data_IF_607647542740
#
_entry.id   IF_607647542740
#
_cell.length_a   1.000
_cell.length_b   1.000
_cell.length_c   1.000
_cell.angle_alpha   90.00
_cell.angle_beta   90.00
_cell.angle_gamma   90.00
#
_symmetry.space_group_name_H-M   'P 1'
#
loop_
_entity.id
_entity.type
_entity.pdbx_description
1 polymer ?
#
# COMPACT_ATOMS: atom_id res chain seq x y z
N UNK A 1 1.50 13.42 -12.22
CA UNK A 1 0.59 12.78 -12.67
C UNK A 1 1.24 12.16 -14.24
N UNK A 2 2.82 13.00 -14.21
CA UNK A 2 3.56 12.67 -15.53
C UNK A 2 4.46 11.10 -15.66
N UNK A 3 4.02 10.65 -14.61
CA UNK A 3 5.01 9.36 -14.67
C UNK A 3 4.32 8.00 -15.62
N UNK A 4 3.14 7.80 -15.50
CA UNK A 4 2.47 7.67 -16.60
C UNK A 4 2.23 7.79 -18.16
N UNK A 5 2.40 9.10 -18.28
CA UNK A 5 2.37 9.48 -19.53
C UNK A 5 3.23 9.24 -20.62
N UNK A 6 4.87 8.70 -20.47
CA UNK A 6 5.68 7.66 -20.91
C UNK A 6 5.27 6.38 -20.98
N UNK A 7 4.22 5.96 -20.11
CA UNK A 7 3.52 4.66 -20.36
C UNK A 7 4.09 3.70 -18.84
N UNK A 8 3.39 2.32 -18.85
CA UNK A 8 3.91 2.00 -17.42
C UNK A 8 5.30 0.79 -17.62
N UNK A 9 5.88 0.34 -16.39
CA UNK A 9 6.80 -0.03 -16.00
C UNK A 9 6.45 -0.91 -15.16
N UNK A 10 7.57 -2.20 -15.36
CA UNK A 10 7.70 -3.62 -14.57
C UNK A 10 8.65 -3.80 -14.14
N UNK A 11 8.78 -4.69 -12.98
CA UNK A 11 9.97 -4.85 -12.24
C UNK A 11 10.52 -6.07 -12.94
N UNK A 12 11.80 -6.16 -13.31
CA UNK A 12 12.68 -7.53 -13.90
C UNK A 12 12.31 -8.76 -12.32
N UNK A 13 12.03 -9.91 -12.60
CA UNK A 13 11.25 -10.43 -11.65
C UNK A 13 10.30 -10.09 -10.74
N UNK A 14 10.33 -11.00 -9.44
CA UNK A 14 9.36 -10.58 -8.31
C UNK A 14 9.35 -9.15 -8.13
N UNK A 15 8.50 -8.54 -8.04
CA UNK A 15 7.80 -7.44 -7.20
C UNK A 15 8.32 -6.88 -5.88
N UNK A 16 8.45 -8.53 -4.74
CA UNK A 16 9.73 -8.15 -3.80
C UNK A 16 11.30 -7.55 -4.22
N UNK A 17 11.41 -7.55 -5.04
CA UNK A 17 12.74 -7.19 -5.42
C UNK A 17 13.13 -5.10 -5.38
N UNK A 18 11.77 -4.45 -5.04
CA UNK A 18 11.58 -3.77 -4.46
C UNK A 18 11.93 -3.82 -3.18
N UNK A 19 11.35 -4.23 -2.41
CA UNK A 19 11.32 -4.26 -0.72
C UNK A 19 13.22 -5.11 -0.27
N UNK A 20 13.53 -6.03 -0.93
CA UNK A 20 14.60 -6.15 -0.75
C UNK A 20 15.72 -5.87 -1.29
N UNK A 21 15.87 -4.42 -2.06
CA UNK A 21 16.86 -3.45 -2.35
C UNK A 21 16.38 -2.22 -1.52
N UNK A 22 15.34 -1.81 -1.06
CA UNK A 22 15.25 -0.58 -0.37
C UNK A 22 15.88 -0.99 1.13
N UNK A 23 15.70 -2.28 1.28
CA UNK A 23 15.82 -2.97 2.62
C UNK A 23 17.82 -3.02 3.16
N UNK A 24 17.90 -3.61 1.81
CA UNK A 24 19.53 -3.42 1.55
C UNK A 24 20.18 -2.21 1.15
N UNK A 25 19.95 -1.15 0.84
CA UNK A 25 20.52 0.01 1.17
C UNK A 25 20.45 0.06 2.00
N UNK A 26 19.26 0.39 2.66
CA UNK A 26 18.52 1.47 4.27
C UNK A 26 20.17 0.80 5.32
N UNK A 27 20.25 -0.65 5.08
CA UNK A 27 21.74 -1.59 5.50
C UNK A 27 22.82 -0.87 5.21
N UNK A 28 23.25 -0.67 4.26
CA UNK A 28 24.51 0.02 3.74
C UNK A 28 24.82 0.94 4.42
N UNK A 29 23.76 1.75 4.40
CA UNK A 29 23.94 3.22 5.33
C UNK A 29 23.93 3.10 6.36
N UNK A 30 24.57 1.72 6.82
CA UNK A 30 23.78 1.80 8.68
C UNK A 30 22.52 1.48 9.60
N UNK A 31 21.37 1.57 8.52
CA UNK A 31 20.29 1.14 9.48
C UNK A 31 20.21 0.03 9.27
N UNK A 32 19.07 -0.28 10.20
CA UNK A 32 19.22 -1.53 10.39
C UNK A 32 16.89 -1.72 10.17
N UNK A 33 16.95 -3.29 9.93
CA UNK A 33 15.34 -3.39 9.15
C UNK A 33 15.14 -4.81 10.34
N UNK A 34 14.05 -4.32 11.61
CA UNK A 34 13.63 -5.44 11.99
C UNK A 34 12.39 -6.39 11.25
N UNK A 35 12.22 -7.41 11.42
CA UNK A 35 11.17 -8.13 10.85
C UNK A 35 10.29 -9.01 11.74
N UNK A 36 9.24 -9.28 11.37
CA UNK A 36 8.64 -9.82 12.76
C UNK A 36 8.44 -8.89 13.88
N UNK A 37 8.26 -7.67 13.88
CA UNK A 37 8.36 -6.40 14.70
C UNK A 37 7.09 -5.46 14.96
N UNK A 38 5.71 -6.22 15.66
CA UNK A 38 4.72 -5.33 15.86
C UNK A 38 5.12 -4.35 17.05
N UNK A 39 4.68 -3.04 16.31
CA UNK A 39 4.42 -1.88 16.80
C UNK A 39 3.02 -1.39 17.40
N UNK A 40 3.07 -1.92 18.74
CA UNK A 40 1.95 -1.91 19.61
C UNK A 40 1.61 -0.53 19.68
N UNK A 41 2.14 0.52 20.21
CA UNK A 41 2.36 1.64 20.28
C UNK A 41 3.63 2.80 20.12
N UNK A 42 3.06 4.02 19.85
CA UNK A 42 3.99 5.32 20.33
C UNK A 42 4.52 5.45 21.72
N UNK A 43 5.60 5.40 22.04
CA UNK A 43 5.83 6.40 23.60
C UNK A 43 6.07 7.91 23.70
N UNK A 44 4.76 8.13 24.49
CA UNK A 44 4.89 9.68 24.10
C UNK A 44 4.86 10.24 25.58
N UNK A 45 6.07 11.13 25.96
CA UNK A 45 6.40 11.98 27.43
C UNK A 45 6.41 13.03 27.04
N UNK A 46 5.98 14.23 27.86
CA UNK A 46 5.99 15.70 28.12
C UNK A 46 5.60 16.12 26.47
N UNK A 47 4.58 15.32 26.08
CA UNK A 47 4.13 16.15 24.98
C UNK A 47 4.66 15.68 23.59
N UNK A 48 5.90 14.82 23.78
CA UNK A 48 6.89 14.08 22.71
C UNK A 48 6.82 12.73 21.99
N UNK A 49 6.94 12.70 21.14
CA UNK A 49 6.80 11.23 21.00
C UNK A 49 8.68 11.09 20.88
N UNK A 50 8.95 9.80 21.61
CA UNK A 50 10.15 9.32 22.12
C UNK A 50 10.65 7.59 22.17
N UNK A 51 10.17 7.03 21.34
CA UNK A 51 10.22 6.03 20.92
C UNK A 51 8.77 4.84 21.04
N UNK A 52 8.72 3.76 20.25
CA UNK A 52 7.90 2.71 20.12
C UNK A 52 7.83 1.48 21.11
N UNK A 53 6.65 1.01 21.56
CA UNK A 53 6.46 -0.39 21.70
C UNK A 53 6.56 -1.33 20.84
N UNK A 54 7.14 -2.72 21.11
CA UNK A 54 7.77 -3.59 20.02
C UNK A 54 7.49 -5.48 20.54
N UNK A 55 6.69 -6.28 19.86
CA UNK A 55 6.84 -7.48 20.00
C UNK A 55 7.17 -8.16 18.91
N UNK A 56 7.71 -9.40 19.11
CA UNK A 56 7.59 -10.32 17.79
C UNK A 56 6.43 -11.35 17.97
N UNK A 57 5.71 -11.08 18.81
CA UNK A 57 4.51 -12.21 19.10
C UNK A 57 3.37 -11.68 18.86
N UNK A 58 2.19 -11.74 18.29
CA UNK A 58 0.90 -11.43 18.20
C UNK A 58 0.40 -9.65 18.28
N UNK A 59 -0.37 -9.92 17.55
CA UNK A 59 -0.63 -8.18 17.81
C UNK A 59 -1.87 -8.45 19.11
N UNK A 60 -1.72 -7.24 19.79
CA UNK A 60 -2.84 -7.43 21.57
C UNK A 60 -3.61 -7.30 21.41
N UNK A 61 -4.05 -6.87 19.86
CA UNK A 61 -5.62 -7.31 19.41
C UNK A 61 -6.29 -8.42 18.91
N UNK A 62 -4.81 -9.36 18.94
CA UNK A 62 -5.17 -10.95 18.18
C UNK A 62 -5.50 -11.48 19.82
N UNK A 63 -5.24 -11.29 20.78
CA UNK A 63 -5.25 -11.83 22.05
C UNK A 63 -6.65 -11.67 22.35
N UNK A 64 -6.64 -13.37 22.77
CA UNK A 64 -8.53 -13.70 23.54
C UNK A 64 -8.30 -13.13 24.95
N UNK A 65 -7.15 -13.04 25.53
CA UNK A 65 -7.46 -12.83 27.07
C UNK A 65 -6.65 -12.14 27.45
N UNK A 66 -6.53 -11.83 28.77
CA UNK A 66 -5.84 -10.53 29.76
C UNK A 66 -4.44 -11.30 29.72
N UNK A 67 -4.40 -12.94 30.11
CA UNK A 67 -3.68 -13.79 30.43
C UNK A 67 -2.55 -13.90 29.20
N UNK A 68 -3.19 -13.74 28.05
CA UNK A 68 -2.29 -14.09 26.77
C UNK A 68 -1.74 -12.57 26.45
N UNK A 69 -2.02 -11.23 26.90
CA UNK A 69 -1.37 -10.05 26.60
C UNK A 69 -0.64 -9.83 27.72
N UNK A 70 -0.64 -10.21 28.87
CA UNK A 70 0.10 -10.10 29.63
C UNK A 70 1.55 -11.08 29.42
N UNK A 71 0.90 -12.13 28.67
CA UNK A 71 2.37 -12.69 28.24
C UNK A 71 3.11 -12.11 27.12
N UNK A 72 2.72 -11.23 26.86
CA UNK A 72 3.27 -10.56 25.14
C UNK A 72 4.89 -10.04 26.00
N UNK A 73 6.13 -10.33 25.65
CA UNK A 73 7.13 -9.59 25.86
C UNK A 73 7.01 -8.12 25.02
N UNK A 74 6.74 -7.05 25.48
CA UNK A 74 6.91 -5.74 24.86
C UNK A 74 8.26 -5.28 25.40
N UNK A 75 9.36 -4.94 24.28
CA UNK A 75 10.47 -3.80 24.10
C UNK A 75 10.37 -2.73 23.68
N UNK A 76 10.85 -1.81 24.66
CA UNK A 76 10.71 -0.34 24.24
C UNK A 76 11.88 0.14 22.95
N UNK A 77 11.56 0.65 22.05
CA UNK A 77 12.63 1.00 21.24
C UNK A 77 12.69 2.95 21.37
N UNK A 78 13.78 2.66 22.33
CA UNK A 78 13.87 4.69 22.05
C UNK A 78 14.39 5.15 20.83
N UNK A 79 14.16 6.81 20.42
CA UNK A 79 14.48 7.25 19.07
C UNK A 79 14.24 9.13 19.53
N UNK A 80 14.75 9.65 18.70
CA UNK A 80 14.51 11.55 19.13
C UNK A 80 13.28 11.71 18.16
N UNK A 81 13.34 10.87 17.14
CA UNK A 81 12.00 11.18 16.26
C UNK A 81 11.81 9.82 15.62
N UNK A 82 9.96 9.59 15.48
CA UNK A 82 9.45 8.74 15.20
C UNK A 82 8.56 9.26 13.94
N UNK A 83 8.91 8.32 12.88
CA UNK A 83 8.56 8.50 11.70
C UNK A 83 6.99 7.47 11.61
N UNK A 84 6.00 7.67 11.78
CA UNK A 84 4.46 6.75 11.02
C UNK A 84 4.53 6.56 9.91
N UNK A 85 5.24 5.76 8.91
CA UNK A 85 4.80 5.41 7.66
C UNK A 85 3.44 4.53 7.19
N UNK A 86 2.84 4.41 8.33
CA UNK A 86 1.65 3.61 8.29
C UNK A 86 0.51 4.74 8.16
N UNK A 87 -0.75 4.42 7.81
CA UNK A 87 -2.15 4.75 7.50
C UNK A 87 -2.04 5.81 9.02
N UNK A 88 -2.99 7.78 8.69
CA UNK A 88 -2.70 8.37 9.83
C UNK A 88 -4.27 7.52 10.60
N UNK A 89 -5.15 6.44 9.79
CA UNK A 89 -5.66 6.02 10.85
C UNK A 89 -5.11 4.84 11.85
N UNK A 90 -4.59 3.91 11.61
CA UNK A 90 -3.86 3.25 12.40
C UNK A 90 -3.18 4.30 13.59
N UNK A 91 -2.52 5.46 12.75
CA UNK A 91 -1.57 6.00 13.79
C UNK A 91 -2.36 6.58 15.29
N UNK A 92 -3.54 7.27 14.64
CA UNK A 92 -4.77 7.76 15.81
C UNK A 92 -5.75 6.94 16.15
N UNK A 93 -5.93 5.90 15.93
CA UNK A 93 -6.80 4.89 16.40
C UNK A 93 -6.32 3.83 17.33
N UNK A 94 -4.84 2.99 16.62
CA UNK A 94 -4.19 2.47 17.54
C UNK A 94 -2.73 2.68 18.18
N UNK A 95 -2.26 3.25 17.46
CA UNK A 95 -0.71 3.32 17.64
C UNK A 95 -0.36 4.47 18.82
N UNK A 96 -1.12 5.65 18.63
CA UNK A 96 -1.15 6.86 19.73
C UNK A 96 -1.76 6.65 21.33
N UNK A 97 -1.52 7.03 22.44
CA UNK A 97 -2.06 6.92 23.66
C UNK A 97 -3.69 7.54 23.20
N UNK A 98 -4.91 6.43 23.47
CA UNK A 98 -6.52 6.93 23.03
C UNK A 98 -6.79 8.07 24.13
N UNK A 99 -6.15 8.47 25.13
CA UNK A 99 -6.62 9.57 26.14
C UNK A 99 -6.37 10.94 25.54
N UNK A 100 -5.12 10.96 24.43
CA UNK A 100 -4.66 12.27 24.06
C UNK A 100 -5.82 13.05 23.53
N UNK A 101 -5.68 14.60 23.70
CA UNK A 101 -6.33 15.08 23.02
C UNK A 101 -6.66 15.47 21.77
N UNK A 102 -5.17 15.12 20.65
CA UNK A 102 -5.33 15.03 19.32
C UNK A 102 -6.13 13.97 18.97
N UNK A 103 -5.95 12.64 19.74
CA UNK A 103 -6.70 11.71 19.24
C UNK A 103 -7.90 11.57 19.11
N UNK A 104 -8.21 12.68 20.82
CA UNK A 104 -10.23 13.13 20.43
C UNK A 104 -11.09 13.54 19.13
N UNK A 105 -10.28 14.98 18.75
CA UNK A 105 -10.02 15.52 17.88
C UNK A 105 -10.42 15.08 16.52
N UNK A 106 -9.17 13.69 16.60
CA UNK A 106 -9.03 13.13 15.07
C UNK A 106 -10.84 12.29 14.76
N UNK A 107 -10.64 11.73 16.23
CA UNK A 107 -11.99 11.00 16.42
C UNK A 107 -13.40 11.78 16.17
N UNK A 108 -13.51 13.38 16.48
CA UNK A 108 -14.40 13.99 16.09
C UNK A 108 -14.83 14.16 15.12
N UNK A 109 -15.91 13.89 14.34
CA UNK A 109 -16.74 14.06 13.05
C UNK A 109 -16.62 15.20 12.31
N UNK A 110 -16.65 16.20 13.50
CA UNK A 110 -16.76 17.62 12.89
C UNK A 110 -15.66 18.84 12.97
N UNK A 111 -14.35 17.72 13.08
CA UNK A 111 -12.88 18.34 13.27
C UNK A 111 -12.33 17.42 11.94
N UNK A 112 -12.69 16.81 11.20
CA UNK A 112 -12.73 15.97 9.98
C UNK A 112 -13.04 15.84 9.24
N UNK A 113 -12.96 15.72 7.69
CA UNK A 113 -13.91 15.28 6.78
C UNK A 113 -13.85 14.10 5.80
N UNK A 114 -11.82 13.93 6.38
CA UNK A 114 -11.53 12.51 5.61
C UNK A 114 -12.24 11.35 6.00
N UNK A 115 -11.94 10.89 5.48
CA UNK A 115 -12.34 9.03 5.29
C UNK A 115 -11.47 7.98 5.21
N UNK A 116 -11.22 6.48 5.84
CA UNK A 116 -9.97 5.76 4.76
C UNK A 116 -10.88 5.44 3.48
N UNK A 117 -10.21 4.58 3.16
CA UNK A 117 -10.29 4.22 1.88
C UNK A 117 -11.09 3.38 1.41
N UNK A 118 -11.36 2.20 1.01
CA UNK A 118 -11.93 1.53 0.50
C UNK A 118 -10.87 0.10 0.42
N UNK A 119 -11.03 -0.99 0.46
CA UNK A 119 -10.01 -2.29 0.27
C UNK A 119 -10.81 -2.75 -0.64
N UNK A 120 -9.59 -3.70 -1.03
CA UNK A 120 -10.00 -4.39 -2.26
C UNK A 120 -10.63 -5.97 -1.96
N UNK A 121 -10.93 -6.81 -3.10
CA UNK A 121 -10.57 -8.43 -3.60
C UNK A 121 -9.87 -8.33 -5.07
N UNK A 122 -9.08 -9.06 -4.48
CA UNK A 122 -7.84 -9.85 -5.33
C UNK A 122 -7.69 -11.48 -5.67
N UNK A 123 -8.32 -11.64 -6.87
CA UNK A 123 -8.49 -12.66 -7.41
C UNK A 123 -7.03 -12.94 -8.12
N UNK A 124 -5.88 -13.89 -7.57
CA UNK A 124 -5.05 -14.35 -8.45
C UNK A 124 -5.16 -16.08 -8.89
N UNK A 125 -4.89 -16.02 -10.14
CA UNK A 125 -4.87 -17.17 -10.92
C UNK A 125 -3.68 -18.04 -11.58
N UNK A 126 -3.43 -19.14 -11.01
CA UNK A 126 -2.52 -20.05 -11.87
C UNK A 126 -3.00 -20.73 -12.93
N UNK A 127 -2.86 -20.23 -14.26
CA UNK A 127 -3.12 -20.76 -15.35
C UNK A 127 -1.96 -21.82 -15.87
N UNK A 128 -2.68 -23.14 -16.56
CA UNK A 128 -1.66 -23.35 -17.17
C UNK A 128 -1.55 -23.11 -18.69
N UNK A 129 -0.62 -23.14 -19.07
CA UNK A 129 -0.39 -22.68 -20.61
C UNK A 129 0.88 -21.35 -20.68
N UNK A 130 1.65 -21.22 -21.88
CA UNK A 130 2.36 -20.55 -21.92
C UNK A 130 1.84 -18.90 -22.53
N UNK A 131 1.99 -17.81 -22.02
CA UNK A 131 1.76 -16.80 -22.18
C UNK A 131 1.31 -16.74 -23.69
N UNK A 132 2.08 -16.83 -24.93
CA UNK A 132 2.14 -16.96 -26.29
C UNK A 132 1.16 -17.80 -27.08
N UNK A 133 0.94 -18.71 -25.92
CA UNK A 133 -0.18 -19.94 -26.27
C UNK A 133 -1.28 -19.70 -26.27
N UNK A 134 -1.66 -18.99 -25.21
CA UNK A 134 -2.99 -18.55 -24.48
C UNK A 134 -3.24 -16.78 -24.87
N UNK A 135 -2.48 -16.76 -25.72
CA UNK A 135 -2.72 -15.53 -26.47
C UNK A 135 -2.59 -13.89 -25.73
N UNK A 136 -2.28 -14.77 -24.25
CA UNK A 136 -2.17 -13.14 -23.20
C UNK A 136 -1.85 -11.77 -23.38
N UNK A 137 -2.19 -10.67 -22.90
CA UNK A 137 -1.87 -9.56 -23.20
C UNK A 137 -1.17 -9.06 -22.40
N UNK A 138 0.11 -8.08 -23.45
CA UNK A 138 1.17 -7.39 -22.21
C UNK A 138 0.64 -6.21 -21.58
N UNK A 139 -0.77 -5.49 -22.15
CA UNK A 139 -1.68 -4.60 -21.95
C UNK A 139 -2.68 -5.16 -20.68
N UNK A 140 -2.70 -3.92 -19.92
CA UNK A 140 -3.82 -4.14 -19.04
C UNK A 140 -5.30 -4.48 -19.52
N UNK A 141 -6.25 -5.02 -18.78
CA UNK A 141 -7.79 -4.80 -19.38
C UNK A 141 -8.41 -4.47 -18.27
N UNK A 142 -9.54 -3.70 -18.70
CA UNK A 142 -10.52 -3.14 -17.99
C UNK A 142 -12.10 -3.12 -18.29
N UNK A 143 -12.46 -3.90 -17.40
CA UNK A 143 -13.88 -4.21 -17.40
C UNK A 143 -14.64 -3.48 -16.47
N UNK A 144 -15.82 -3.12 -17.67
CA UNK A 144 -17.04 -1.87 -16.95
C UNK A 144 -18.39 -2.49 -16.85
N UNK A 145 -18.85 -2.31 -15.77
CA UNK A 145 -20.12 -2.89 -15.79
C UNK A 145 -21.25 -1.97 -16.54
N UNK A 146 -21.19 -1.49 -17.77
CA UNK A 146 -22.17 -0.76 -18.04
C UNK A 146 -21.73 1.02 -17.94
N UNK A 147 -22.41 1.66 -18.17
CA UNK A 147 -22.31 3.09 -18.34
C UNK A 147 -22.57 4.03 -17.12
N UNK A 148 -23.34 3.52 -16.61
CA UNK A 148 -23.78 4.65 -15.21
C UNK A 148 -22.55 4.07 -14.28
N UNK A 149 -21.58 4.33 -13.71
CA UNK A 149 -20.51 3.79 -13.23
C UNK A 149 -21.46 3.82 -11.54
N UNK A 150 -21.98 5.13 -11.29
CA UNK A 150 -22.51 5.89 -10.04
C UNK A 150 -23.42 4.46 -9.43
N UNK A 151 -24.41 4.33 -10.12
CA UNK A 151 -25.76 3.37 -10.28
C UNK A 151 -24.78 2.19 -9.77
N UNK A 152 -23.82 1.50 -10.53
CA UNK A 152 -23.48 0.17 -10.62
C UNK A 152 -22.87 0.21 -9.45
N UNK A 153 -21.70 1.11 -8.99
CA UNK A 153 -21.46 0.62 -7.45
C UNK A 153 -22.19 0.88 -6.35
N UNK A 154 -23.48 1.74 -6.39
CA UNK A 154 -24.14 1.46 -5.59
C UNK A 154 -25.33 0.16 -5.54
N UNK A 155 -25.33 -0.79 -6.38
CA UNK A 155 -26.18 -1.93 -6.41
C UNK A 155 -24.79 -3.30 -6.05
N UNK A 156 -23.69 -2.94 -6.27
CA UNK A 156 -22.69 -3.86 -6.58
C UNK A 156 -22.51 -3.93 -4.72
N UNK A 157 -22.17 -2.88 -3.92
CA UNK A 157 -22.29 -2.10 -2.77
C UNK A 157 -23.06 -2.81 -1.94
N UNK A 158 -24.49 -2.96 -2.14
CA UNK A 158 -25.48 -2.99 -1.90
C UNK A 158 -25.79 -4.41 -1.60
N UNK A 159 -24.80 -5.64 -2.84
CA UNK A 159 -25.51 -7.06 -3.20
C UNK A 159 -24.34 -7.35 -3.91
N UNK A 160 -23.03 -7.73 -3.19
CA UNK A 160 -21.80 -7.74 -3.68
C UNK A 160 -21.72 -9.68 -4.27
N UNK A 161 -22.35 -10.20 -3.76
CA UNK A 161 -22.76 -11.72 -3.89
C UNK A 161 -23.45 -11.85 -5.11
N UNK A 162 -24.52 -11.37 -5.92
CA UNK A 162 -25.91 -11.28 -6.85
C UNK A 162 -25.50 -10.46 -7.76
N UNK A 163 -24.88 -8.81 -7.62
CA UNK A 163 -23.99 -7.97 -8.50
C UNK A 163 -22.83 -7.75 -8.99
N UNK A 164 -22.52 -7.88 -10.15
CA UNK A 164 -21.36 -8.22 -10.97
C UNK A 164 -20.64 -6.91 -10.34
N UNK A 165 -19.06 -6.94 -10.40
CA UNK A 165 -18.42 -5.48 -9.92
C UNK A 165 -18.36 -4.75 -11.42
N UNK A 166 -18.52 -3.19 -10.75
CA UNK A 166 -18.65 -2.18 -11.29
C UNK A 166 -17.72 -2.41 -12.27
N UNK A 167 -16.17 -2.04 -12.07
CA UNK A 167 -15.27 -2.43 -12.44
C UNK A 167 -13.94 -3.13 -12.43
N UNK A 168 -13.68 -3.85 -12.82
CA UNK A 168 -12.02 -4.94 -12.88
C UNK A 168 -11.70 -4.65 -13.69
N UNK A 169 -10.25 -4.77 -12.85
CA UNK A 169 -8.59 -4.80 -13.46
C UNK A 169 -8.42 -5.91 -13.74
N UNK A 170 -7.76 -6.32 -14.57
CA UNK A 170 -6.94 -7.52 -15.36
C UNK A 170 -5.82 -7.34 -15.82
N UNK A 171 -4.74 -8.26 -14.89
CA UNK A 171 -3.55 -8.12 -15.46
C UNK A 171 -2.93 -9.44 -15.35
N UNK A 172 -1.82 -9.73 -16.98
CA UNK A 172 -1.08 -10.85 -16.82
C UNK A 172 0.59 -10.31 -16.04
N UNK A 173 1.12 -10.62 -15.30
CA UNK A 173 2.45 -10.20 -14.77
C UNK A 173 3.32 -11.03 -15.29
N UNK A 174 2.91 -12.64 -15.86
CA UNK A 174 3.80 -13.35 -16.99
C UNK A 174 4.06 -12.74 -18.24
N UNK A 175 3.25 -11.91 -18.36
CA UNK A 175 3.66 -10.89 -19.77
C UNK A 175 4.48 -10.16 -20.06
N UNK A 176 5.16 -9.39 -18.66
CA UNK A 176 6.16 -8.27 -18.75
C UNK A 176 7.25 -8.69 -17.65
N UNK A 177 7.13 -9.58 -16.94
CA UNK A 177 8.54 -10.57 -16.43
C UNK A 177 9.28 -10.84 -17.40
N UNK A 178 10.44 -10.73 -18.04
CA UNK A 178 11.18 -11.38 -19.00
C UNK A 178 11.90 -12.53 -18.03
N UNK A 179 11.74 -12.96 -16.78
CA UNK A 179 11.91 -13.68 -16.08
C UNK A 179 11.56 -14.71 -15.74
N UNK A 180 9.81 -14.59 -16.44
CA UNK A 180 8.96 -15.16 -15.72
C UNK A 180 8.96 -17.11 -16.32
N UNK A 181 9.05 -16.92 -18.06
CA UNK A 181 9.57 -18.17 -18.68
C UNK A 181 10.48 -19.28 -17.82
N UNK A 182 11.24 -18.47 -17.59
CA UNK A 182 12.66 -19.44 -17.19
C UNK A 182 12.33 -19.75 -15.52
N UNK A 183 11.51 -19.40 -14.87
CA UNK A 183 11.34 -19.66 -13.32
C UNK A 183 10.13 -20.65 -13.25
N UNK A 184 8.94 -20.50 -14.34
CA UNK A 184 7.62 -20.97 -14.21
C UNK A 184 7.09 -21.45 -15.90
N UNK A 185 7.76 -22.32 -16.38
CA UNK A 185 7.75 -23.32 -17.63
C UNK A 185 6.20 -23.69 -17.89
N UNK A 186 5.22 -23.34 -18.84
CA UNK A 186 4.61 -23.77 -19.12
C UNK A 186 3.03 -22.84 -18.40
N UNK A 187 3.40 -21.98 -17.71
CA UNK A 187 2.52 -21.67 -16.26
C UNK A 187 2.10 -20.30 -16.66
N UNK A 188 1.32 -19.69 -16.76
CA UNK A 188 0.81 -17.66 -16.72
C UNK A 188 0.41 -17.70 -15.45
N UNK A 189 0.50 -16.48 -15.29
CA UNK A 189 -0.30 -15.81 -14.02
C UNK A 189 -1.55 -14.69 -14.59
N UNK A 190 -2.63 -14.59 -13.54
CA UNK A 190 -3.44 -13.04 -13.74
C UNK A 190 -3.67 -12.91 -12.42
N UNK A 191 -4.30 -11.61 -12.01
CA UNK A 191 -4.41 -10.85 -10.72
C UNK A 191 -5.49 -9.87 -11.51
N UNK A 192 -6.69 -10.16 -10.86
CA UNK A 192 -7.57 -9.50 -10.86
C UNK A 192 -8.39 -8.76 -9.98
N UNK A 193 -8.74 -7.43 -9.76
CA UNK A 193 -8.60 -6.16 -8.83
C UNK A 193 -10.21 -5.44 -8.53
N UNK A 194 -11.05 -5.76 -7.82
CA UNK A 194 -12.18 -4.88 -7.86
C UNK A 194 -12.36 -4.63 -6.21
N UNK A 195 -13.15 -3.24 -5.81
CA UNK A 195 -13.21 -2.87 -4.78
C UNK A 195 -14.32 -4.36 -3.69
N UNK A 196 -13.68 -3.49 -2.71
CA UNK A 196 -13.81 -4.81 -1.39
C UNK A 196 -14.44 -3.97 -0.28
N UNK A 197 -15.63 -3.51 0.07
CA UNK A 197 -15.65 -3.21 1.53
C UNK A 197 -15.35 -4.45 2.92
N UNK A 198 -14.37 -3.26 3.35
CA UNK A 198 -14.75 -4.30 5.05
C UNK A 198 -15.49 -4.72 5.42
N UNK A 199 -16.65 -3.99 5.60
CA UNK A 199 -17.91 -4.33 6.49
C UNK A 199 -18.54 -5.40 5.58
N UNK A 200 -17.98 -5.83 4.43
CA UNK A 200 -18.69 -7.28 3.80
C UNK A 200 -18.15 -8.80 4.80
N UNK A 201 -16.92 -8.52 5.34
CA UNK A 201 -16.00 -9.53 6.18
C UNK A 201 -16.15 -9.26 7.37
N UNK A 202 -16.36 -8.24 8.09
CA UNK A 202 -16.11 -7.87 9.23
C UNK A 202 -16.77 -8.67 10.65
N UNK A 203 -17.74 -9.83 10.30
CA UNK A 203 -18.46 -10.36 10.82
C UNK A 203 -17.59 -11.97 11.28
N UNK A 204 -16.46 -12.10 10.25
CA UNK A 204 -15.32 -12.94 9.72
C UNK A 204 -14.02 -12.72 10.21
N UNK A 205 -13.58 -10.95 10.99
CA UNK A 205 -12.91 -10.98 11.64
C UNK A 205 -12.05 -11.27 13.26
N UNK A 206 -13.12 -12.28 13.56
CA UNK A 206 -12.94 -13.06 14.73
C UNK A 206 -11.53 -13.82 14.88
N UNK A 207 -11.42 -14.61 14.04
CA UNK A 207 -10.71 -15.46 13.10
C UNK A 207 -9.63 -15.40 12.69
N UNK A 208 -8.44 -15.94 12.86
CA UNK A 208 -7.43 -15.78 12.08
C UNK A 208 -7.17 -16.32 10.82
N UNK A 209 -6.24 -15.94 9.95
CA UNK A 209 -6.47 -16.69 8.48
C UNK A 209 -6.66 -18.04 8.67
N UNK A 210 -6.70 -18.43 7.43
CA UNK A 210 -7.04 -20.05 7.68
C UNK A 210 -8.00 -20.37 8.57
N UNK A 211 -8.71 -20.32 9.23
CA UNK A 211 -9.63 -20.62 10.44
C UNK A 211 -10.59 -20.15 9.82
N UNK A 212 -11.38 -19.13 9.79
CA UNK A 212 -12.82 -18.59 9.34
C UNK A 212 -13.74 -19.98 8.73
N UNK A 213 -14.29 -19.47 8.78
CA UNK A 213 -15.76 -20.16 8.44
C UNK A 213 -16.33 -20.86 7.31
N UNK A 214 -16.79 -21.61 6.94
CA UNK A 214 -17.40 -22.04 5.72
C UNK A 214 -18.19 -20.91 4.75
N UNK A 215 -19.01 -20.17 5.74
CA UNK A 215 -19.73 -19.18 5.59
C UNK A 215 -18.78 -18.40 5.12
N UNK A 216 -17.76 -17.81 5.24
CA UNK A 216 -16.65 -17.28 4.87
C UNK A 216 -16.62 -17.69 3.37
N UNK A 217 -15.70 -18.76 3.01
CA UNK A 217 -15.35 -19.48 1.69
C UNK A 217 -16.71 -19.52 0.86
N UNK A 218 -17.53 -19.40 1.27
CA UNK A 218 -19.12 -19.72 0.69
C UNK A 218 -19.23 -18.17 -0.36
N UNK A 219 -19.33 -17.20 0.96
CA UNK A 219 -19.05 -15.85 0.36
C UNK A 219 -17.98 -15.44 -0.64
N UNK A 220 -16.81 -15.92 -0.51
CA UNK A 220 -15.85 -15.60 -1.44
C UNK A 220 -15.61 -16.31 -2.46
N UNK A 221 -16.23 -17.80 -2.75
CA UNK A 221 -16.50 -18.21 -3.63
C UNK A 221 -17.67 -17.46 -5.12
N UNK A 222 -19.09 -17.00 -4.39
CA UNK A 222 -19.44 -15.92 -5.17
C UNK A 222 -18.76 -14.87 -5.47
N UNK A 223 -17.67 -14.10 -5.19
CA UNK A 223 -17.48 -13.04 -5.41
C UNK A 223 -15.83 -13.57 -6.92
N UNK A 224 -15.58 -14.61 -6.61
CA UNK A 224 -14.54 -15.44 -7.15
C UNK A 224 -15.82 -15.47 -8.58
N UNK A 225 -16.85 -16.13 -8.45
CA UNK A 225 -17.29 -16.93 -9.67
C UNK A 225 -17.19 -15.30 -10.70
N UNK A 226 -17.76 -14.45 -9.55
CA UNK A 226 -18.40 -13.12 -10.80
C UNK A 226 -16.54 -12.82 -11.62
N UNK A 227 -15.42 -12.57 -10.67
CA UNK A 227 -14.57 -12.64 -11.44
C UNK A 227 -13.89 -13.45 -12.61
N UNK A 228 -14.13 -14.62 -12.07
CA UNK A 228 -13.96 -15.78 -13.28
C UNK A 228 -14.25 -16.09 -14.91
N UNK A 229 -15.73 -15.40 -14.30
CA UNK A 229 -16.67 -15.11 -15.67
C UNK A 229 -16.61 -14.32 -16.71
N UNK A 230 -16.06 -13.08 -16.00
CA UNK A 230 -15.13 -11.85 -16.47
C UNK A 230 -13.92 -12.08 -17.07
N UNK A 231 -12.65 -12.96 -16.29
CA UNK A 231 -11.88 -13.75 -17.53
C UNK A 231 -12.12 -14.23 -18.30
N UNK A 232 -13.06 -14.74 -18.86
CA UNK A 232 -13.66 -15.87 -19.18
C UNK A 232 -14.32 -15.01 -20.75
N UNK A 233 -14.94 -14.04 -20.21
CA UNK A 233 -15.27 -13.08 -21.52
C UNK A 233 -14.29 -12.77 -22.09
N UNK A 234 -13.24 -12.23 -20.92
CA UNK A 234 -12.50 -11.16 -21.95
C UNK A 234 -10.92 -12.17 -22.17
N UNK A 235 -11.00 -13.42 -22.04
CA UNK A 235 -9.67 -14.09 -22.17
C UNK A 235 -9.84 -15.50 -22.41
N UNK A 236 -11.19 -15.75 -23.32
CA UNK A 236 -11.40 -17.28 -23.33
C UNK A 236 -10.47 -18.85 -23.36
N UNK A 237 -9.67 -18.26 -23.95
CA UNK A 237 -8.29 -19.46 -23.77
C UNK A 237 -8.21 -19.58 -22.43
N UNK A 238 -8.37 -19.07 -21.22
CA UNK A 238 -8.06 -19.15 -19.71
C UNK A 238 -9.30 -20.22 -19.45
N UNK A 239 -10.26 -20.22 -20.04
CA UNK A 239 -10.96 -21.49 -19.44
C UNK A 239 -10.79 -22.55 -19.19
N UNK A 240 -11.19 -23.26 -18.28
CA UNK A 240 -10.92 -25.06 -18.05
C UNK A 240 -9.12 -25.02 -17.43
N UNK A 241 -8.32 -23.28 -17.97
CA UNK A 241 -7.00 -23.63 -17.61
C UNK A 241 -6.58 -23.30 -16.43
N UNK A 242 -7.42 -22.74 -16.00
CA UNK A 242 -7.20 -22.12 -14.66
C UNK A 242 -7.06 -23.48 -13.08
N UNK A 243 -5.96 -23.69 -13.03
CA UNK A 243 -5.52 -24.69 -12.18
C UNK A 243 -5.70 -24.50 -10.90
N UNK A 244 -5.81 -22.93 -9.99
CA UNK A 244 -5.24 -22.92 -9.26
C UNK A 244 -6.04 -21.44 -9.05
N UNK A 245 -6.94 -20.41 -8.08
CA UNK A 245 -7.23 -19.44 -7.73
C UNK A 245 -7.34 -19.21 -6.64
N UNK A 246 -7.15 -17.83 -5.47
CA UNK A 246 -7.05 -17.60 -4.23
C UNK A 246 -7.37 -16.32 -4.48
N UNK A 247 -9.10 -16.12 -3.52
CA UNK A 247 -9.34 -14.63 -3.84
C UNK A 247 -8.66 -13.99 -2.19
N UNK A 248 -8.25 -13.13 -2.16
CA UNK A 248 -7.60 -12.26 -1.37
C UNK A 248 -8.74 -10.89 -0.88
N UNK A 249 -8.72 -10.86 0.40
CA UNK A 249 -10.03 -10.34 1.24
C UNK A 249 -9.22 -9.39 1.70
N UNK A 250 -10.39 -7.92 2.04
CA UNK A 250 -9.75 -6.67 3.09
C UNK A 250 -9.40 -7.46 4.52
N UNK A 251 -9.91 -8.79 5.10
CA UNK A 251 -9.20 -9.48 6.05
C UNK A 251 -7.59 -10.06 5.54
N UNK A 252 -7.16 -10.35 4.14
CA UNK A 252 -6.15 -10.21 4.18
C UNK A 252 -5.13 -9.46 4.29
N UNK A 253 -5.69 -8.19 3.69
CA UNK A 253 -4.95 -6.76 4.10
C UNK A 253 -4.74 -6.99 5.50
N UNK A 254 -5.94 -6.52 5.96
CA UNK A 254 -5.25 -6.43 7.50
C UNK A 254 -4.59 -7.56 8.58
N UNK A 255 -4.30 -8.75 7.88
CA UNK A 255 -3.30 -9.57 7.85
C UNK A 255 -1.65 -9.10 7.89
N UNK A 256 -1.97 -8.69 6.47
CA UNK A 256 -0.61 -9.23 5.96
C UNK A 256 0.02 -7.57 6.06
N UNK A 257 -0.92 -6.28 6.24
CA UNK A 257 -0.06 -5.31 5.86
C UNK A 257 -1.03 -4.36 7.08
N UNK A 258 -1.38 -4.88 8.16
CA UNK A 258 -1.86 -4.12 8.97
C UNK A 258 -2.36 -2.98 8.62
N UNK A 259 -3.07 -2.82 7.60
CA UNK A 259 -3.98 -1.85 7.22
C UNK A 259 -5.42 -1.62 8.21
N UNK A 260 -5.68 -0.40 8.45
CA UNK A 260 -6.77 0.06 9.06
C UNK A 260 -8.13 -0.10 8.38
N UNK A 261 -9.03 -0.98 9.10
CA UNK A 261 -10.52 -1.38 8.20
C UNK A 261 -9.77 -1.76 6.69
N UNK A 262 -8.87 -2.40 6.14
CA UNK A 262 -7.91 -2.99 4.73
C UNK A 262 -8.38 -1.32 4.22
N UNK A 263 -8.19 -0.29 4.05
CA UNK A 263 -7.80 0.68 3.39
C UNK A 263 -6.74 0.90 2.45
N UNK A 264 -7.03 0.42 1.06
CA UNK A 264 -5.43 0.14 0.51
C UNK A 264 -4.89 1.39 -0.33
N UNK A 265 -5.64 2.33 0.38
CA UNK A 265 -4.65 4.16 -0.64
C UNK A 265 -4.62 4.76 0.69
N UNK A 266 -5.01 4.50 2.35
CA UNK A 266 -5.14 5.18 3.33
C UNK A 266 -6.26 6.36 3.43
N UNK A 267 -6.12 7.72 3.39
CA UNK A 267 -6.85 8.18 3.19
C UNK A 267 -7.82 8.52 1.69
N UNK A 268 -9.02 7.77 1.70
CA UNK A 268 -9.89 8.26 0.54
C UNK A 268 -9.92 9.12 -0.24
N UNK A 269 -9.41 9.13 -1.33
CA UNK A 269 -9.51 10.21 -2.68
C UNK A 269 -11.10 10.79 -2.71
N UNK A 270 -11.40 11.44 -1.84
CA UNK A 270 -12.23 12.38 -2.23
C UNK A 270 -11.71 14.00 -2.05
N UNK A 271 -13.15 14.72 -3.18
CA UNK A 271 -12.10 16.33 -3.29
C UNK A 271 -11.99 17.03 -2.19
N UNK A 272 -12.79 16.93 -0.98
CA UNK A 272 -12.57 16.97 0.49
C UNK A 272 -11.61 16.76 1.50
N UNK A 273 -10.51 16.16 0.88
CA UNK A 273 -9.05 15.81 1.33
C UNK A 273 -8.31 17.04 1.53
N UNK A 274 -8.54 17.85 1.07
CA UNK A 274 -7.92 19.24 0.67
C UNK A 274 -8.35 20.22 1.31
N UNK A 275 -9.74 19.98 1.86
CA UNK A 275 -10.33 21.13 2.53
C UNK A 275 -9.12 21.59 3.45
N UNK A 276 -9.64 22.90 3.98
CA UNK A 276 -8.43 23.32 5.12
C UNK A 276 -8.51 22.86 6.37
N UNK A 277 -9.84 21.84 6.76
CA UNK A 277 -10.45 21.40 7.80
C UNK A 277 -9.70 19.46 7.96
N UNK A 278 -8.99 19.17 6.89
CA UNK A 278 -8.14 18.53 6.64
C UNK A 278 -6.39 18.79 6.67
N UNK A 279 -5.80 19.98 6.29
CA UNK A 279 -4.77 20.18 6.27
C UNK A 279 -3.73 19.28 7.58
N UNK A 280 -4.03 19.46 9.01
CA UNK A 280 -3.68 18.85 9.94
C UNK A 280 -3.53 17.16 9.99
N UNK A 281 -4.39 16.68 8.88
CA UNK A 281 -4.50 15.16 8.92
C UNK A 281 -3.80 14.55 7.57
N UNK A 282 -3.94 15.17 6.64
CA UNK A 282 -3.28 14.36 5.67
C UNK A 282 -2.61 15.12 4.65
N UNK A 283 -1.94 15.16 3.38
CA UNK A 283 -1.31 15.52 2.82
C UNK A 283 -0.26 16.16 3.25
N UNK A 284 0.19 16.31 4.24
CA UNK A 284 1.30 16.82 5.48
C UNK A 284 2.32 15.64 6.13
N UNK A 285 3.73 15.70 5.73
CA UNK A 285 4.40 14.97 6.92
C UNK A 285 4.61 15.52 7.91
N UNK A 286 3.92 16.60 8.88
CA UNK A 286 3.92 16.92 10.20
C UNK A 286 2.76 16.35 10.90
N UNK A 287 3.26 15.91 12.19
CA UNK A 287 1.80 15.90 13.35
C UNK A 287 2.20 17.17 14.33
N UNK A 288 0.89 17.40 15.14
CA UNK A 288 1.03 18.37 16.13
C UNK A 288 1.81 18.06 17.24
N UNK A 289 2.19 16.66 17.48
CA UNK A 289 2.93 15.73 18.59
C UNK A 289 4.87 16.19 17.93
N UNK A 290 5.53 16.61 19.22
CA UNK A 290 6.50 17.32 18.85
C UNK A 290 7.73 15.32 18.30
N UNK A 291 8.45 15.71 17.85
CA UNK A 291 9.32 14.28 17.65
C UNK A 291 7.98 13.44 16.38
N UNK A 292 7.05 13.55 16.25
CA UNK A 292 6.52 12.41 15.43
C UNK A 292 6.02 13.24 13.93
N UNK A 293 6.30 12.43 12.81
CA UNK A 293 6.46 12.67 11.30
C UNK A 293 5.45 11.48 10.87
N UNK A 294 5.02 11.94 10.23
CA UNK A 294 4.38 10.84 8.89
C UNK A 294 5.31 10.84 7.66
N UNK A 295 5.05 9.61 7.10
CA UNK A 295 6.08 9.23 5.56
C UNK A 295 4.56 8.51 4.64
N UNK A 296 4.74 8.12 3.49
CA UNK A 296 3.61 7.11 2.82
C UNK A 296 2.79 7.97 2.24
N UNK A 297 1.53 6.91 2.09
CA UNK A 297 0.27 7.64 0.89
C UNK A 297 -0.39 9.35 2.03
N UNK A 298 -0.73 9.06 2.95
CA UNK A 298 -1.45 10.15 4.30
C UNK A 298 -0.13 10.86 4.28
N UNK A 299 1.29 11.01 3.64
CA UNK A 299 1.96 12.56 3.79
C UNK A 299 1.65 13.43 2.68
N UNK A 300 1.65 12.27 1.83
CA UNK A 300 1.58 13.33 0.23
C UNK A 300 -0.08 12.75 -0.61
N UNK A 301 0.51 11.63 -1.04
CA UNK A 301 -0.99 11.03 -2.11
C UNK A 301 -0.55 9.91 -2.22
N UNK A 302 -2.26 8.93 -2.45
CA UNK A 302 -2.37 7.32 -2.60
C UNK A 302 -0.89 7.02 -3.80
N UNK A 303 -1.02 5.48 -3.98
CA UNK A 303 -0.34 4.69 -4.89
C UNK A 303 1.39 4.59 -4.52
N UNK A 304 1.78 3.71 -5.45
CA UNK A 304 3.49 3.82 -5.49
C UNK A 304 4.32 5.03 -5.43
N UNK A 305 4.03 5.76 -6.19
CA UNK A 305 4.51 7.26 -6.57
C UNK A 305 4.45 7.84 -5.86
N UNK A 306 3.17 8.61 -4.85
CA UNK A 306 2.80 9.13 -3.83
C UNK A 306 3.28 8.94 -2.75
N UNK A 307 3.23 7.57 -2.30
CA UNK A 307 3.87 7.29 -1.14
C UNK A 307 5.20 7.65 -1.06
N UNK A 308 5.83 6.98 -2.28
CA UNK A 308 7.21 7.32 -2.38
C UNK A 308 7.79 8.99 -2.64
N UNK A 309 7.19 9.43 -2.92
CA UNK A 309 7.18 11.20 -2.42
C UNK A 309 6.48 11.19 -1.11
N UNK A 310 5.46 11.26 -0.37
CA UNK A 310 5.48 10.80 0.71
C UNK A 310 6.65 10.30 2.14
N UNK A 311 7.44 9.64 1.44
CA UNK A 311 8.78 9.22 2.44
C UNK A 311 9.99 10.83 1.94
N UNK A 312 9.81 10.91 0.81
CA UNK A 312 11.06 12.53 1.12
C UNK A 312 10.82 13.43 1.82
N UNK A 313 8.96 13.45 1.65
CA UNK A 313 8.11 14.64 2.55
C UNK A 313 8.83 14.59 3.99
N UNK A 314 8.58 13.20 4.31
CA UNK A 314 8.85 12.89 6.25
C UNK A 314 10.26 13.17 6.01
N UNK A 315 10.97 12.36 5.30
CA UNK A 315 12.63 12.90 5.66
C UNK A 315 12.88 13.91 5.53
N UNK A 316 12.63 15.11 4.68
CA UNK A 316 12.31 16.90 4.97
C UNK A 316 12.00 16.97 6.32
N UNK A 317 11.21 17.00 6.47
CA UNK A 317 10.06 17.16 7.76
C UNK A 317 10.94 16.92 8.75
N UNK A 318 11.49 15.72 9.03
CA UNK A 318 12.67 15.50 9.74
C UNK A 318 14.08 15.97 9.88
N UNK A 319 14.78 16.27 9.06
CA UNK A 319 15.66 16.80 8.86
C UNK A 319 15.53 18.89 8.93
N UNK A 320 14.44 19.04 8.91
CA UNK A 320 14.31 20.85 8.74
C UNK A 320 14.95 21.61 7.62
N UNK A 321 14.95 22.37 8.00
CA UNK A 321 15.24 23.46 6.19
C UNK A 321 16.76 23.05 5.94
N UNK A 322 17.90 23.34 6.98
CA UNK A 322 19.19 23.05 6.27
C UNK A 322 19.27 22.07 6.05
N UNK A 323 18.95 20.60 6.59
CA UNK A 323 19.07 19.19 6.00
C UNK A 323 18.27 18.92 4.86
N UNK A 324 17.16 19.59 4.39
CA UNK A 324 16.51 18.96 3.08
C UNK A 324 17.40 20.09 2.18
N UNK A 325 17.73 21.23 2.47
CA UNK A 325 18.69 21.59 0.91
C UNK A 325 19.90 20.83 1.21
N UNK A 326 20.49 20.19 1.89
CA UNK A 326 21.64 19.28 2.28
C UNK A 326 21.30 18.17 1.21
N UNK A 327 20.35 17.46 1.66
CA UNK A 327 19.34 16.32 0.93
C UNK A 327 18.88 16.73 -0.40
N UNK A 328 18.80 17.09 -0.78
CA UNK A 328 18.18 17.95 -2.33
C UNK A 328 19.84 18.16 -3.60
N UNK A 329 20.83 18.75 -2.40
CA UNK A 329 22.13 18.36 -2.74
C UNK A 329 22.69 17.63 -3.12
N UNK A 330 22.59 16.48 -2.34
CA UNK A 330 22.83 14.83 -2.16
C UNK A 330 22.02 14.29 -3.15
N UNK A 331 20.88 14.47 -3.73
CA UNK A 331 20.07 13.66 -5.11
C UNK A 331 20.35 13.91 -6.07
N UNK A 332 20.54 15.34 -6.64
CA UNK A 332 21.12 16.40 -7.42
C UNK A 332 22.28 15.91 -7.91
N UNK A 333 23.70 15.82 -6.62
CA UNK A 333 24.85 15.54 -7.33
C UNK A 333 24.65 13.67 -7.51
N UNK A 334 23.84 12.92 -7.02
CA UNK A 334 24.22 11.76 -7.03
C UNK A 334 23.65 11.75 -8.61
N UNK A 335 22.58 11.88 -9.18
CA UNK A 335 22.22 12.07 -10.67
C UNK A 335 22.80 12.49 -11.56
N UNK A 336 23.74 13.63 -11.32
CA UNK A 336 24.94 13.91 -12.29
C UNK A 336 26.16 12.90 -12.15
N UNK A 337 26.25 12.43 -11.10
CA UNK A 337 27.13 11.11 -11.04
C UNK A 337 26.67 10.38 -12.34
N UNK A 338 25.61 9.86 -11.90
CA UNK A 338 25.02 8.58 -12.79
C UNK A 338 24.74 9.32 -14.21
N UNK A 339 24.72 10.49 -14.47
CA UNK A 339 24.75 10.73 -16.19
C UNK A 339 25.71 11.19 -16.80
N UNK A 340 27.03 10.94 -16.19
CA UNK A 340 28.65 10.82 -16.27
C UNK A 340 28.46 9.81 -16.43
N UNK A 341 28.25 8.86 -15.86
CA UNK A 341 28.37 7.32 -16.03
C UNK A 341 28.06 7.17 -17.31
N UNK A 342 26.92 7.57 -17.88
CA UNK A 342 26.04 7.46 -18.81
C UNK A 342 26.72 8.12 -20.11
N UNK A 343 26.98 8.75 -19.81
CA UNK A 343 28.11 9.96 -20.96
C UNK A 343 29.12 10.42 -20.05
N UNK A 344 30.23 9.82 -20.52
CA UNK A 344 31.87 11.02 -19.94
C UNK A 344 31.71 11.91 -20.11
N UNK A 345 31.19 11.76 -21.20
CA UNK A 345 31.86 13.81 -21.96
C UNK A 345 31.33 14.76 -21.53
N UNK A 346 30.28 14.45 -20.56
CA UNK A 346 29.65 15.54 -19.29
C UNK A 346 30.45 16.36 -18.80
N UNK A 347 30.90 17.27 -18.36
CA UNK A 347 31.53 18.21 -17.34
C UNK A 347 30.47 17.97 -15.91
N UNK A 348 31.01 18.31 -15.07
CA UNK A 348 30.45 18.17 -13.66
C UNK A 348 28.84 19.16 -13.71
N UNK A 349 29.43 20.78 -13.87
CA UNK A 349 28.43 22.10 -14.20
C UNK A 349 27.28 21.27 -14.83
N UNK A 350 27.81 20.91 -16.44
CA UNK A 350 26.70 20.33 -17.39
C UNK A 350 25.66 19.02 -16.92
N UNK A 351 26.29 18.24 -15.98
CA UNK A 351 26.06 17.02 -16.01
C UNK A 351 24.40 17.87 -14.32
N UNK A 352 24.96 18.67 -13.16
CA UNK A 352 24.50 19.06 -12.46
C UNK A 352 22.98 19.98 -13.09
N UNK A 353 23.35 20.74 -14.39
CA UNK A 353 21.84 21.58 -15.14
C UNK A 353 21.33 20.36 -15.44
N UNK A 354 21.45 19.39 -16.22
CA UNK A 354 20.81 18.34 -16.31
C UNK A 354 19.81 17.59 -15.44
N UNK A 355 20.59 17.50 -14.03
CA UNK A 355 20.18 16.44 -13.43
C UNK A 355 19.39 17.29 -12.70
N UNK A 356 19.02 19.04 -12.38
CA UNK A 356 18.79 20.19 -12.49
C UNK A 356 17.18 20.03 -12.95
N UNK A 357 17.40 20.38 -14.20
CA UNK A 357 16.54 20.31 -15.16
C UNK A 357 15.19 19.28 -15.19
N UNK A 358 16.11 17.44 -15.41
CA UNK A 358 15.58 16.65 -14.66
C UNK A 358 14.31 16.32 -13.69
N UNK A 359 15.18 17.13 -12.26
CA UNK A 359 14.50 16.53 -11.51
C UNK A 359 13.57 17.86 -11.37
N UNK A 360 13.29 18.92 -12.51
CA UNK A 360 12.28 20.09 -12.27
C UNK A 360 10.87 20.01 -12.97
N UNK A 361 11.49 18.55 -14.19
CA UNK A 361 10.51 18.25 -15.32
C UNK A 361 9.64 16.96 -15.20
N UNK A 362 10.31 16.43 -13.79
CA UNK A 362 9.51 14.63 -13.55
C UNK A 362 8.31 14.69 -12.72
#
# INVERSE_FOLDING_TARGET
MTHYMGGASYTVGATQNISVKTSSLLREFGGEVFVDANVHGIIIEDGRAVGVRVSNEKMLAECTSEAEKASIVITEIRAKNVVCATSIYNLYNKLLPQNLPIVKKFRDPNKRTVRQSNGHVFLFCKIKGDATELGLPTHNLWYFNGYDLDGAFDEYFANPTEVRPPTVYIGFPCTKDITWKKRFPGISNCIMISDGLYEWFEKYADKPCRHRSNEYMEFKEKLTRHLLDILYEFVPETKGRVEYHHLGTPLSEITYLTSFRAGSYGTKCLTTMFDEVNREWTTTPHTSISGLYLAGSDAFLPSVAGAMYGGALGASAVLGHVGTIRMGYALLSHLAKGLREENPKLTWYQSMYVAFDVFLNT
#
